data_IF_998394630085
#
_entry.id   IF_998394630085
#
_cell.length_a   1.000
_cell.length_b   1.000
_cell.length_c   1.000
_cell.angle_alpha   90.00
_cell.angle_beta   90.00
_cell.angle_gamma   90.00
#
_symmetry.space_group_name_H-M   'P 1'
#
loop_
_entity.id
_entity.type
_entity.pdbx_description
1 polymer ?
#
# COMPACT_ATOMS: atom_id res chain seq x y z
N UNK A 1 16.19 9.87 3.84
CA UNK A 1 15.46 9.85 2.51
C UNK A 1 15.04 8.24 3.33
N UNK A 2 13.55 7.93 3.80
CA UNK A 2 13.26 6.39 4.05
C UNK A 2 12.54 5.86 3.24
N UNK A 3 12.22 4.85 2.65
CA UNK A 3 11.55 3.73 2.20
C UNK A 3 10.27 3.48 2.48
N UNK A 4 8.80 3.52 1.94
CA UNK A 4 7.79 2.89 2.52
C UNK A 4 7.38 1.50 1.54
N UNK A 5 7.69 0.36 2.18
CA UNK A 5 7.54 -0.81 1.59
C UNK A 5 5.91 -0.95 1.59
N UNK A 6 4.85 -0.54 0.69
CA UNK A 6 3.90 -0.78 0.30
C UNK A 6 2.70 -2.02 0.36
N UNK A 7 2.79 -2.96 0.96
CA UNK A 7 1.26 -3.90 0.78
C UNK A 7 0.04 -3.36 0.87
N UNK A 8 -0.69 -3.64 -0.45
CA UNK A 8 -1.93 -3.30 -1.05
C UNK A 8 -3.48 -4.73 -0.89
N UNK A 9 -4.03 -4.16 0.32
CA UNK A 9 -5.06 -4.72 -0.18
C UNK A 9 -5.96 -5.16 -0.89
N UNK A 10 -6.77 -6.32 -0.82
CA UNK A 10 -7.10 -6.60 -1.91
C UNK A 10 -7.09 -6.31 -3.76
N UNK A 11 -5.69 -6.35 -3.43
CA UNK A 11 -4.75 -6.31 -4.78
C UNK A 11 -3.81 -7.56 -4.47
N UNK A 12 -4.09 -8.63 -4.49
CA UNK A 12 -2.79 -10.05 -4.20
C UNK A 12 -1.72 -10.47 -4.20
N UNK A 13 -0.87 -9.22 -5.00
CA UNK A 13 0.79 -9.49 -5.01
C UNK A 13 0.73 -8.12 -4.96
N UNK A 14 0.34 -6.73 -4.84
CA UNK A 14 0.85 -5.64 -5.36
C UNK A 14 1.79 -5.05 -4.03
N UNK A 15 2.98 -4.63 -4.16
CA UNK A 15 4.11 -4.68 -3.66
C UNK A 15 4.84 -3.02 -4.38
N UNK A 16 4.43 -1.98 -3.39
CA UNK A 16 5.09 -0.48 -3.79
C UNK A 16 6.12 0.02 -2.80
N UNK A 17 6.86 0.14 -3.58
CA UNK A 17 8.23 0.78 -2.83
C UNK A 17 8.10 2.66 -3.16
N UNK A 18 8.03 3.44 -2.09
CA UNK A 18 7.65 4.72 -2.17
C UNK A 18 8.87 5.22 -1.54
N UNK A 19 9.88 6.26 -2.29
CA UNK A 19 10.47 7.41 -1.13
C UNK A 19 9.68 7.88 -1.00
N UNK A 20 9.99 8.55 0.68
CA UNK A 20 9.62 9.54 1.50
C UNK A 20 10.21 10.52 2.07
N UNK A 21 9.71 10.97 2.71
CA UNK A 21 10.48 12.12 3.96
C UNK A 21 10.14 12.22 5.03
N UNK A 22 10.25 11.32 6.46
CA UNK A 22 9.50 11.41 7.60
C UNK A 22 8.98 12.61 7.96
N UNK A 23 9.38 13.73 7.91
CA UNK A 23 9.10 15.07 8.29
C UNK A 23 7.81 15.34 7.47
N UNK A 24 7.15 15.10 6.44
CA UNK A 24 6.06 14.85 5.35
C UNK A 24 5.05 14.79 6.60
N UNK A 25 4.15 14.87 5.70
CA UNK A 25 2.49 14.53 6.19
C UNK A 25 2.25 13.56 5.44
N UNK A 26 1.27 12.30 6.42
CA UNK A 26 1.09 10.75 5.68
C UNK A 26 -0.11 11.37 4.37
N UNK A 27 -0.62 12.77 4.10
CA UNK A 27 -1.28 13.47 2.84
C UNK A 27 0.06 13.13 1.91
N UNK A 28 1.02 13.55 2.03
CA UNK A 28 1.80 13.92 1.12
C UNK A 28 2.41 12.05 0.39
N UNK A 29 2.37 11.36 1.40
CA UNK A 29 2.52 9.70 1.38
C UNK A 29 1.27 8.81 0.33
N UNK A 30 0.17 9.69 0.84
CA UNK A 30 -0.88 8.96 0.11
C UNK A 30 -0.95 9.40 -1.72
N UNK A 31 -0.85 10.53 -1.50
CA UNK A 31 -0.27 11.00 -3.04
C UNK A 31 0.41 10.48 -3.83
N UNK A 32 1.20 10.36 -2.96
CA UNK A 32 2.62 9.15 -3.65
C UNK A 32 2.49 7.64 -3.86
N UNK A 33 1.91 7.35 -3.15
CA UNK A 33 1.58 6.04 -3.32
C UNK A 33 0.49 5.95 -4.16
N UNK A 34 -0.75 6.71 -4.64
CA UNK A 34 -1.59 6.83 -5.39
C UNK A 34 -0.92 7.07 -6.70
N UNK A 35 0.01 7.98 -7.23
CA UNK A 35 0.86 8.03 -8.37
C UNK A 35 2.05 7.20 -8.80
N UNK A 36 2.31 6.40 -7.81
CA UNK A 36 3.10 4.99 -8.04
C UNK A 36 2.32 4.15 -8.76
N UNK A 37 1.08 3.63 -8.26
CA UNK A 37 -0.01 2.78 -8.13
C UNK A 37 -0.72 3.09 -9.90
N UNK A 38 -1.15 4.22 -9.82
CA UNK A 38 -1.34 4.44 -11.14
C UNK A 38 -0.31 4.19 -12.65
N UNK A 39 0.65 4.36 -12.08
CA UNK A 39 1.89 4.48 -13.34
C UNK A 39 2.02 2.80 -13.33
N UNK A 40 1.84 2.05 -12.58
CA UNK A 40 2.28 0.37 -12.71
C UNK A 40 1.06 -0.27 -13.22
N UNK A 41 -0.18 0.02 -12.64
CA UNK A 41 -1.36 -0.19 -13.10
C UNK A 41 -2.53 0.43 -13.59
N UNK A 42 -1.94 1.48 -14.21
CA UNK A 42 -2.90 2.69 -15.24
C UNK A 42 -4.25 2.81 -13.98
N UNK A 43 -4.51 2.40 -13.26
CA UNK A 43 -5.78 2.95 -12.21
C UNK A 43 -5.79 4.29 -11.15
N UNK A 44 -6.52 4.83 -11.36
CA UNK A 44 -6.45 6.59 -10.45
C UNK A 44 -7.15 5.89 -9.37
N UNK A 45 -6.41 6.01 -8.10
CA UNK A 45 -6.69 6.02 -6.80
C UNK A 45 -7.13 7.53 -6.39
N UNK A 46 -8.40 7.91 -5.93
CA UNK A 46 -8.53 9.10 -4.87
C UNK A 46 -7.61 8.84 -3.76
N UNK A 47 -6.28 9.87 -4.04
CA UNK A 47 -5.13 9.61 -2.99
C UNK A 47 -5.91 9.83 -1.26
N UNK A 48 -6.82 10.87 -1.14
CA UNK A 48 -7.34 11.45 0.07
C UNK A 48 -8.32 10.64 0.71
N UNK A 49 -8.74 9.11 -0.01
CA UNK A 49 -9.59 7.87 0.04
C UNK A 49 -8.67 6.97 0.54
N UNK A 50 -7.27 7.08 0.54
CA UNK A 50 -6.56 5.74 1.01
C UNK A 50 -6.25 5.49 2.26
N UNK A 51 -6.45 4.93 2.74
CA UNK A 51 -6.34 4.41 4.16
C UNK A 51 -4.56 3.25 4.28
N UNK A 52 -3.75 4.05 5.20
CA UNK A 52 -2.78 3.72 5.23
C UNK A 52 -2.40 3.15 6.91
N UNK A 53 -2.05 2.13 7.08
CA UNK A 53 -1.91 1.21 8.31
C UNK A 53 -0.25 0.91 8.66
N UNK A 54 0.18 1.28 9.96
CA UNK A 54 1.56 0.71 9.90
C UNK A 54 1.48 -0.98 10.54
N UNK A 55 2.18 -1.52 9.20
CA UNK A 55 2.33 -3.00 9.42
C UNK A 55 3.27 -3.72 10.09
N UNK A 56 3.31 -2.90 11.14
CA UNK A 56 4.67 -3.27 12.46
C UNK A 56 3.09 -3.72 14.02
N UNK A 57 4.01 -4.37 14.76
CA UNK A 57 3.68 -4.74 16.01
C UNK A 57 4.66 -3.85 17.10
N UNK A 58 4.25 -2.80 17.75
CA UNK A 58 4.78 -2.70 18.72
C UNK A 58 5.06 -3.55 19.99
N UNK A 59 5.95 -3.71 20.79
CA UNK A 59 6.09 -4.46 21.94
C UNK A 59 7.48 -3.68 23.02
N UNK A 60 6.82 -2.45 23.48
CA UNK A 60 7.96 -1.37 24.21
C UNK A 60 8.35 -0.67 23.55
N UNK A 61 9.94 -0.71 23.24
CA UNK A 61 11.12 0.11 21.86
C UNK A 61 11.18 -0.79 20.55
N UNK A 62 10.28 -2.16 20.37
CA UNK A 62 10.78 -2.79 19.37
C UNK A 62 9.85 -2.64 18.42
N UNK A 63 10.06 -2.67 17.26
CA UNK A 63 8.91 -2.56 16.20
C UNK A 63 9.08 -4.18 15.19
N UNK A 64 8.22 -5.41 15.59
CA UNK A 64 8.70 -6.10 14.53
C UNK A 64 7.59 -5.98 13.34
N UNK A 65 8.09 -5.89 12.01
CA UNK A 65 7.58 -5.43 10.83
C UNK A 65 7.13 -6.50 10.24
N UNK A 66 5.94 -6.55 9.29
CA UNK A 66 5.52 -7.57 9.12
C UNK A 66 6.74 -8.32 8.18
N UNK A 67 7.00 -10.11 7.94
CA UNK A 67 7.44 -9.95 7.21
C UNK A 67 7.33 -10.22 5.81
N UNK A 68 8.05 -9.81 4.84
CA UNK A 68 7.86 -10.22 3.13
C UNK A 68 8.16 -12.17 2.94
N UNK A 69 7.38 -12.33 3.57
CA UNK A 69 7.17 -13.93 3.07
C UNK A 69 6.45 -14.37 2.38
N UNK A 70 6.34 -16.52 2.37
CA UNK A 70 5.51 -16.26 1.64
C UNK A 70 3.81 -16.47 2.10
N UNK A 71 3.68 -16.32 3.16
CA UNK A 71 2.70 -16.32 4.20
C UNK A 71 1.70 -14.56 3.47
N UNK A 72 2.22 -13.26 3.06
CA UNK A 72 2.25 -11.86 2.92
C UNK A 72 1.39 -11.95 2.09
N UNK A 73 1.36 -12.72 0.99
CA UNK A 73 0.14 -12.83 -0.31
C UNK A 73 -0.85 -13.25 0.18
N UNK A 74 -1.05 -14.26 1.43
CA UNK A 74 -1.98 -14.86 1.68
C UNK A 74 -3.03 -13.51 2.77
N UNK A 75 -1.83 -13.61 3.50
CA UNK A 75 -2.70 -12.16 4.44
C UNK A 75 -3.09 -10.59 3.37
N UNK A 76 -2.15 -10.40 2.25
CA UNK A 76 -2.82 -9.67 1.82
C UNK A 76 -4.20 -9.74 0.59
N UNK A 77 -4.74 -11.02 0.39
CA UNK A 77 -5.71 -11.37 -0.07
C UNK A 77 -7.02 -11.24 0.99
N UNK A 78 -6.75 -11.40 2.01
CA UNK A 78 -7.71 -11.01 3.50
C UNK A 78 -8.42 -9.47 3.32
N UNK A 79 -9.20 -9.36 4.68
CA UNK A 79 -9.60 -8.08 5.04
C UNK A 79 -8.75 -7.41 5.50
N UNK A 80 -8.83 -6.38 5.71
CA UNK A 80 -8.15 -4.98 6.46
C UNK A 80 -8.21 -5.63 7.75
N UNK A 81 -7.01 -6.07 8.83
CA UNK A 81 -6.33 -6.46 9.67
C UNK A 81 -6.27 -5.36 10.53
N UNK A 82 -7.76 -4.80 11.25
CA UNK A 82 -7.90 -3.09 12.39
C UNK A 82 -7.40 -3.72 13.38
N UNK A 83 -6.35 -4.42 13.55
CA UNK A 83 -5.35 -4.26 14.51
C UNK A 83 -4.38 -3.02 14.52
N UNK A 84 -3.93 -2.84 13.20
CA UNK A 84 -2.65 -2.11 12.83
C UNK A 84 -3.37 -0.98 12.95
N UNK A 85 -2.33 0.09 13.49
CA UNK A 85 -2.16 1.11 13.66
C UNK A 85 -2.23 2.15 12.50
N UNK A 86 -4.04 2.92 12.92
CA UNK A 86 -4.14 3.27 11.36
C UNK A 86 -3.23 4.84 11.04
N UNK A 87 -3.00 5.65 10.34
CA UNK A 87 -1.78 6.55 10.11
C UNK A 87 -3.23 7.73 9.41
N UNK A 88 -2.59 8.96 10.49
CA UNK A 88 -4.07 10.22 9.73
C UNK A 88 -2.85 10.66 8.76
N UNK A 89 -4.01 11.27 8.12
CA UNK A 89 -2.94 12.02 7.19
C UNK A 89 -2.72 13.45 7.48
N UNK A 90 -3.05 14.05 8.61
CA UNK A 90 -2.41 15.33 9.49
C UNK A 90 -1.32 15.09 9.85
N UNK A 91 -0.81 14.15 10.38
CA UNK A 91 0.11 13.92 10.88
C UNK A 91 1.71 13.25 10.31
N UNK A 92 2.95 13.71 10.83
CA UNK A 92 4.03 13.49 10.26
C UNK A 92 4.32 12.00 10.82
N UNK A 93 5.52 11.10 10.28
CA UNK A 93 5.98 10.37 11.09
C UNK A 93 6.40 10.51 12.12
N UNK A 94 7.27 11.55 12.40
CA UNK A 94 7.99 11.66 13.55
C UNK A 94 6.77 12.37 14.95
N UNK A 95 5.71 12.22 14.37
CA UNK A 95 4.78 12.32 15.44
C UNK A 95 4.58 11.68 16.83
N UNK A 96 4.90 11.46 17.61
CA UNK A 96 5.39 10.84 18.61
C UNK A 96 4.35 9.32 19.25
N UNK A 97 3.09 9.88 18.49
CA UNK A 97 2.10 8.08 18.94
C UNK A 97 2.76 6.87 17.43
N UNK A 98 3.41 7.58 16.36
CA UNK A 98 3.56 6.63 15.44
C UNK A 98 5.49 6.12 15.59
N UNK A 99 5.87 7.02 15.97
CA UNK A 99 7.48 6.71 16.36
C UNK A 99 8.09 7.55 17.09
N UNK A 100 9.11 6.90 18.27
CA UNK A 100 9.66 7.67 19.07
C UNK A 100 11.24 8.20 18.17
N UNK A 101 11.28 9.96 19.17
CA UNK A 101 12.38 10.64 18.63
C UNK A 101 13.70 10.18 17.90
N UNK A 102 14.22 8.67 18.61
CA UNK A 102 14.98 7.92 18.25
C UNK A 102 14.58 6.71 17.63
N UNK A 103 13.68 6.24 16.77
CA UNK A 103 13.44 6.05 16.26
C UNK A 103 14.33 5.61 14.64
N UNK A 104 14.58 4.36 14.48
CA UNK A 104 15.57 4.22 12.58
C UNK A 104 14.88 3.31 12.59
N UNK A 105 14.38 3.29 11.05
CA UNK A 105 13.61 2.50 10.31
C UNK A 105 14.85 1.19 9.83
N UNK A 106 14.48 0.10 9.90
CA UNK A 106 15.44 -1.28 9.68
C UNK A 106 15.53 -1.08 8.25
N UNK A 107 16.79 -0.77 7.47
CA UNK A 107 17.56 -1.40 6.23
C UNK A 107 16.59 0.39 5.47
N UNK A 108 16.32 1.65 6.50
CA UNK A 108 15.47 2.43 5.38
C UNK A 108 14.51 2.23 4.94
N UNK A 109 13.62 1.11 5.81
CA UNK A 109 12.28 0.88 5.12
C UNK A 109 11.07 1.10 6.39
N UNK A 110 9.98 1.40 6.24
CA UNK A 110 8.75 1.34 6.97
C UNK A 110 7.64 0.43 6.10
N UNK A 111 7.14 -0.29 7.21
CA UNK A 111 5.95 -1.53 6.48
C UNK A 111 4.82 -0.75 6.71
N UNK A 112 4.20 -0.72 5.38
CA UNK A 112 2.93 0.13 5.46
C UNK A 112 1.66 -0.55 4.43
N UNK A 113 0.76 -1.11 5.15
CA UNK A 113 -0.52 -1.83 4.65
C UNK A 113 -0.98 -0.63 3.95
N UNK A 114 -1.36 -0.49 2.63
CA UNK A 114 -2.61 0.35 1.85
C UNK A 114 -3.65 -0.40 1.61
N UNK A 115 -4.81 0.17 2.51
CA UNK A 115 -6.21 -0.23 2.28
C UNK A 115 -7.46 0.87 0.74
N UNK A 116 -7.25 0.07 -0.48
CA UNK A 116 -7.97 1.06 -1.24
C UNK A 116 -9.47 0.80 -1.93
N UNK A 117 -9.91 -0.33 -0.65
CA UNK A 117 -11.86 -0.53 -1.00
C UNK A 117 -12.18 1.28 -0.56
N UNK A 118 -11.78 2.21 -0.51
CA UNK A 118 -12.32 3.41 -0.20
C UNK A 118 -12.12 4.47 -1.88
N UNK A 119 -10.98 4.02 -2.09
CA UNK A 119 -10.05 5.04 -3.02
C UNK A 119 -9.85 4.64 -4.59
N UNK A 120 -10.56 3.45 -4.64
CA UNK A 120 -11.09 2.81 -6.03
C UNK A 120 -12.44 3.46 -6.14
N UNK A 121 -12.51 5.07 -7.08
CA UNK A 121 -13.78 5.72 -7.35
C UNK A 121 -14.55 4.45 -8.19
N UNK A 122 -15.70 4.67 -7.19
CA UNK A 122 -17.11 3.85 -7.40
C UNK A 122 -17.28 3.48 -8.91
N UNK A 123 -17.01 2.53 -9.19
CA UNK A 123 -17.51 2.47 -10.83
C UNK A 123 -19.23 2.14 -10.34
N UNK A 124 -20.06 3.11 -10.88
CA UNK A 124 -21.44 2.31 -10.46
C UNK A 124 -21.45 0.83 -11.02
N UNK A 125 -22.55 0.25 -10.02
CA UNK A 125 -22.62 -1.01 -9.73
C UNK A 125 -22.81 -1.11 -11.46
N UNK A 126 -21.45 -1.96 -12.09
CA UNK A 126 -22.31 -3.13 -13.24
C UNK A 126 -20.91 -4.07 -13.22
N UNK A 127 -21.38 -5.32 -12.23
CA UNK A 127 -20.93 -6.18 -12.06
C UNK A 127 -19.97 -6.11 -9.99
N UNK A 128 -19.93 -7.18 -9.54
CA UNK A 128 -19.63 -7.28 -8.30
C UNK A 128 -17.73 -7.44 -8.41
N UNK A 129 -17.30 -7.04 -7.29
CA UNK A 129 -15.74 -6.08 -7.19
C UNK A 129 -14.52 -7.28 -7.28
N UNK A 130 -15.18 -8.32 -7.21
CA UNK A 130 -14.23 -9.34 -7.46
C UNK A 130 -13.77 -10.34 -8.39
N UNK A 131 -14.69 -9.59 -9.65
CA UNK A 131 -14.44 -10.55 -11.02
C UNK A 131 -14.13 -9.74 -12.40
N UNK A 132 -13.89 -8.10 -11.69
CA UNK A 132 -13.40 -6.67 -12.50
C UNK A 132 -11.92 -6.59 -12.36
N UNK A 133 -11.59 -6.31 -10.93
CA UNK A 133 -10.04 -6.19 -10.65
C UNK A 133 -9.20 -8.18 -11.42
N UNK A 134 -10.08 -9.12 -11.40
CA UNK A 134 -9.02 -10.34 -11.92
C UNK A 134 -8.60 -10.14 -13.69
N UNK A 135 -10.86 -9.46 -14.07
CA UNK A 135 -10.52 -9.46 -15.54
C UNK A 135 -9.64 -8.29 -15.95
N UNK A 136 -9.59 -7.48 -15.20
CA UNK A 136 -8.65 -6.24 -16.47
C UNK A 136 -7.76 -6.68 -16.00
N UNK A 137 -6.69 -7.51 -14.84
CA UNK A 137 -5.50 -7.98 -14.88
C UNK A 137 -4.90 -8.90 -15.74
N UNK A 138 -6.06 -10.14 -16.32
CA UNK A 138 -6.22 -11.08 -17.23
C UNK A 138 -5.83 -10.07 -18.16
N UNK A 139 -6.43 -9.40 -18.85
CA UNK A 139 -6.76 -8.38 -20.32
C UNK A 139 -5.53 -8.39 -20.62
N UNK A 140 -4.85 -7.21 -19.32
CA UNK A 140 -3.83 -6.16 -19.82
C UNK A 140 -2.34 -7.18 -19.64
N UNK A 141 -2.20 -8.49 -18.86
CA UNK A 141 -1.40 -9.46 -18.83
C UNK A 141 -0.76 -10.16 -20.58
N UNK A 142 -2.26 -10.89 -20.73
CA UNK A 142 -2.59 -11.40 -22.38
C UNK A 142 -1.83 -10.01 -23.52
N UNK A 143 -2.11 -8.72 -23.15
CA UNK A 143 -1.95 -7.89 -24.11
C UNK A 143 -0.22 -7.68 -24.02
N UNK A 144 0.18 -7.92 -22.70
CA UNK A 144 1.90 -7.60 -22.56
C UNK A 144 2.78 -8.60 -22.80
N UNK A 145 2.03 -10.22 -22.82
CA UNK A 145 2.79 -11.35 -23.19
C UNK A 145 3.09 -11.69 -24.99
N UNK A 146 1.71 -11.00 -25.44
CA UNK A 146 1.67 -10.76 -26.75
C UNK A 146 2.67 -9.74 -27.21
N UNK A 147 2.67 -8.41 -26.62
CA UNK A 147 3.85 -7.58 -27.62
C UNK A 147 5.36 -8.17 -27.31
N UNK A 148 5.71 -8.87 -26.20
CA UNK A 148 7.13 -9.65 -25.92
C UNK A 148 7.15 -10.64 -27.01
N UNK A 149 6.21 -11.47 -27.24
CA UNK A 149 5.98 -12.91 -28.60
C UNK A 149 6.32 -12.35 -29.79
N UNK A 150 6.20 -11.06 -30.13
CA UNK A 150 6.68 -10.62 -31.65
C UNK A 150 7.49 -9.75 -32.15
N UNK A 151 8.76 -10.06 -31.03
CA UNK A 151 10.60 -8.87 -30.93
C UNK A 151 11.16 -10.63 -31.00
#
# INVERSE_FOLDING_TARGET
>A
MVKLSCGVYGDEACFLLVDIQLSDYVQTQQVAIANKYKKMYLVTLAAGKLQLYFAGTKDGDKTTWLADDDNMENFLRGEVDKNYTKMSPLKTLHYKDYFTEDFQPQDDEIHVLVDISKALASIPPQNPPNQLVHDVKVTIREEYEDKLADN
#
